data_IF_061121423043
#
_entry.id   IF_061121423043
#
_cell.length_a   1.000
_cell.length_b   1.000
_cell.length_c   1.000
_cell.angle_alpha   90.00
_cell.angle_beta   90.00
_cell.angle_gamma   90.00
#
_symmetry.space_group_name_H-M   'P 1'
#
loop_
_entity.id
_entity.type
_entity.pdbx_description
1 polymer ?
#
# COMPACT_ATOMS: atom_id res chain seq x y z
N UNK A 1 -3.55 11.38 -0.26
CA UNK A 1 -2.45 10.68 0.69
C UNK A 1 -1.55 10.37 -0.12
N UNK A 2 -0.07 10.49 0.93
CA UNK A 2 0.98 10.40 0.53
C UNK A 2 0.85 8.86 1.52
N UNK A 3 1.56 7.97 0.39
CA UNK A 3 1.88 6.26 0.56
C UNK A 3 2.68 6.44 1.80
N UNK A 4 2.27 5.65 2.37
CA UNK A 4 3.70 5.43 3.77
C UNK A 4 4.60 4.27 3.29
N UNK A 5 5.76 4.96 3.78
CA UNK A 5 6.57 4.16 3.55
C UNK A 5 7.53 2.43 3.87
N UNK A 6 8.36 2.22 2.84
CA UNK A 6 8.84 0.78 2.52
C UNK A 6 8.86 0.12 4.01
N UNK A 7 9.41 1.29 4.86
CA UNK A 7 9.98 0.61 6.06
C UNK A 7 9.05 -0.30 7.15
N UNK A 8 7.85 1.13 7.05
CA UNK A 8 6.73 1.15 8.19
C UNK A 8 5.67 0.07 7.31
N UNK A 9 5.08 0.14 6.14
CA UNK A 9 4.25 -1.28 5.57
C UNK A 9 5.44 -3.09 6.10
N UNK A 10 6.14 -2.81 6.42
CA UNK A 10 7.26 -4.19 6.24
C UNK A 10 6.95 -4.33 8.11
N UNK A 11 7.38 -3.74 8.64
CA UNK A 11 7.13 -3.28 10.32
C UNK A 11 5.55 -4.05 10.60
N UNK A 12 4.84 -3.13 10.06
CA UNK A 12 2.99 -3.70 10.30
C UNK A 12 2.85 -5.05 9.70
N UNK A 13 3.30 -5.66 8.29
CA UNK A 13 3.28 -6.75 8.01
C UNK A 13 4.06 -7.97 8.99
N UNK A 14 4.61 -7.44 9.35
CA UNK A 14 5.85 -8.88 10.20
C UNK A 14 4.76 -8.47 11.93
N UNK A 15 4.26 -7.54 12.28
CA UNK A 15 3.54 -7.20 13.50
C UNK A 15 2.73 -8.08 13.14
N UNK A 16 2.14 -8.17 11.87
CA UNK A 16 0.37 -9.07 11.80
C UNK A 16 0.90 -10.69 11.69
N UNK A 17 1.98 -11.01 10.95
CA UNK A 17 2.79 -12.43 11.02
C UNK A 17 3.05 -12.94 12.20
N UNK A 18 3.78 -11.96 13.25
CA UNK A 18 3.82 -12.31 14.19
C UNK A 18 2.91 -12.99 14.93
N UNK A 19 1.82 -12.67 14.85
CA UNK A 19 0.26 -13.29 15.48
C UNK A 19 -0.11 -12.84 16.92
N UNK A 20 0.91 -12.07 17.65
CA UNK A 20 0.30 -11.80 19.49
C UNK A 20 -0.06 -10.88 19.30
N UNK A 21 -0.53 -10.18 18.15
CA UNK A 21 -1.20 -8.72 18.93
C UNK A 21 -2.60 -8.76 17.74
N UNK A 22 -4.06 -8.42 17.76
CA UNK A 22 -4.81 -8.03 16.49
C UNK A 22 -4.56 -7.19 16.15
N UNK A 23 -4.80 -6.79 14.50
CA UNK A 23 -4.99 -5.92 13.92
C UNK A 23 -5.02 -4.54 14.54
N UNK A 24 -6.27 -4.31 15.19
CA UNK A 24 -6.69 -3.10 15.72
C UNK A 24 -5.98 -2.93 16.57
N UNK A 25 -5.20 -3.44 17.76
CA UNK A 25 -3.88 -3.28 18.40
C UNK A 25 -2.90 -2.55 17.55
N UNK A 26 -2.32 -3.51 16.79
CA UNK A 26 -1.33 -3.04 15.54
C UNK A 26 -1.67 -1.82 15.07
N UNK A 27 -2.40 -1.48 14.74
CA UNK A 27 -3.31 0.42 13.86
C UNK A 27 -2.63 0.92 14.95
N UNK A 28 -2.91 0.93 15.88
CA UNK A 28 -2.54 1.92 17.58
C UNK A 28 -0.91 2.47 17.72
N UNK A 29 -0.70 0.64 17.60
CA UNK A 29 0.83 0.98 17.55
C UNK A 29 1.81 1.68 17.02
N UNK A 30 0.96 1.63 15.63
CA UNK A 30 1.84 2.18 14.45
C UNK A 30 1.19 3.11 14.14
N UNK A 31 0.40 4.26 14.55
CA UNK A 31 -1.01 5.28 14.59
C UNK A 31 -1.26 5.06 12.73
N UNK A 32 -1.67 4.11 12.61
CA UNK A 32 -2.36 3.55 11.15
C UNK A 32 -3.40 3.27 11.67
N UNK A 33 -4.93 3.26 10.29
CA UNK A 33 -5.93 3.11 10.32
C UNK A 33 -5.78 2.06 10.32
N UNK A 34 -7.15 0.88 11.23
CA UNK A 34 -7.25 -0.45 10.92
C UNK A 34 -7.25 -0.93 9.60
N UNK A 35 -7.84 -0.27 8.62
CA UNK A 35 -8.38 -0.59 7.03
C UNK A 35 -6.62 -0.55 6.35
N UNK A 36 -5.85 0.44 6.83
CA UNK A 36 -4.60 -0.08 6.26
C UNK A 36 -3.91 -0.56 6.28
N UNK A 37 -4.29 -1.79 7.98
CA UNK A 37 -3.25 -3.01 8.46
C UNK A 37 -4.00 -4.18 7.43
N UNK A 38 -5.04 -4.10 7.75
CA UNK A 38 -6.00 -5.21 6.21
C UNK A 38 -5.81 -5.18 4.96
N UNK A 39 -5.91 -3.75 4.90
CA UNK A 39 -5.12 -3.19 3.05
C UNK A 39 -3.92 -4.13 3.26
N UNK A 40 -2.34 -3.89 4.28
CA UNK A 40 -1.30 -4.32 3.65
C UNK A 40 -1.31 -5.84 3.77
N UNK A 41 -1.56 -6.55 4.45
CA UNK A 41 -2.21 -8.12 5.02
C UNK A 41 -2.49 -8.85 3.18
N UNK A 42 -3.89 -8.56 3.14
CA UNK A 42 -4.64 -8.77 2.01
C UNK A 42 -3.76 -8.47 0.81
N UNK A 43 -2.65 -6.88 0.40
CA UNK A 43 -2.11 -6.75 -0.54
C UNK A 43 -0.45 -8.14 -0.79
N UNK A 44 0.08 -8.32 0.44
CA UNK A 44 0.94 -9.13 1.31
C UNK A 44 0.63 -10.64 0.43
N UNK A 45 -1.10 -11.24 0.96
CA UNK A 45 -1.37 -12.64 0.79
C UNK A 45 -1.77 -12.93 -0.60
N UNK A 46 -1.90 -11.56 -1.49
CA UNK A 46 -2.93 -11.71 -2.75
C UNK A 46 -1.51 -11.54 -4.12
N UNK A 47 -1.08 -10.34 -3.59
CA UNK A 47 0.24 -10.09 -4.63
C UNK A 47 1.86 -10.33 -4.63
N UNK A 48 2.29 -10.79 -2.79
CA UNK A 48 3.34 -10.78 -2.42
C UNK A 48 4.56 -9.46 -2.91
N UNK A 49 3.73 -8.45 -2.81
CA UNK A 49 4.19 -7.14 -2.45
C UNK A 49 3.63 -5.98 -1.53
N UNK A 50 4.20 -5.65 -1.09
CA UNK A 50 4.49 -4.11 -0.17
C UNK A 50 4.13 -2.61 -1.13
N UNK A 51 5.20 -2.72 -1.78
CA UNK A 51 5.07 -1.72 -3.00
C UNK A 51 3.69 -1.12 -2.86
N UNK A 52 3.83 0.68 -2.91
CA UNK A 52 2.41 1.29 -2.90
C UNK A 52 2.40 1.42 -4.68
N UNK A 53 0.94 0.72 -4.46
CA UNK A 53 -0.01 0.76 -5.83
C UNK A 53 0.21 2.22 -6.55
N UNK A 54 0.89 1.89 -7.48
CA UNK A 54 0.30 3.80 -7.71
C UNK A 54 -1.08 3.41 -8.77
N UNK A 55 -1.88 4.48 -8.36
CA UNK A 55 -2.89 4.95 -9.23
C UNK A 55 -2.45 5.46 -10.13
N UNK A 56 -2.07 5.14 -11.17
CA UNK A 56 -0.91 5.51 -12.15
C UNK A 56 -2.67 6.52 -12.73
N UNK A 57 -2.89 8.32 -12.76
CA UNK A 57 -3.43 8.81 -13.23
C UNK A 57 -3.72 8.42 -14.57
N UNK A 58 -4.91 8.16 -15.25
CA UNK A 58 -5.20 8.48 -17.22
C UNK A 58 -3.66 8.54 -17.59
N UNK A 59 -2.79 7.49 -18.32
CA UNK A 59 -1.98 7.51 -19.24
C UNK A 59 -2.48 8.68 -20.05
N UNK A 60 -1.66 9.77 -19.64
CA UNK A 60 -1.53 10.57 -21.15
C UNK A 60 -0.46 9.67 -22.08
N UNK A 61 -0.82 9.40 -23.24
CA UNK A 61 -0.34 8.28 -24.04
C UNK A 61 0.55 9.17 -24.60
N UNK A 62 2.00 8.81 -24.09
CA UNK A 62 2.79 9.73 -24.59
C UNK A 62 3.21 8.37 -25.96
N UNK A 63 2.91 9.12 -27.38
CA UNK A 63 3.48 8.65 -28.25
C UNK A 63 4.49 9.62 -29.35
N UNK A 64 5.45 9.03 -29.29
CA UNK A 64 6.68 10.01 -30.23
C UNK A 64 7.02 10.98 -29.24
N UNK A 65 7.21 11.09 -27.97
CA UNK A 65 7.66 12.47 -27.34
C UNK A 65 6.33 13.65 -26.61
N UNK A 66 5.07 13.17 -27.54
CA UNK A 66 4.04 14.31 -27.78
C UNK A 66 3.00 13.74 -26.76
N UNK A 67 2.61 13.82 -25.64
CA UNK A 67 1.32 14.18 -25.03
C UNK A 67 -0.11 14.18 -26.01
N UNK A 68 -0.34 13.27 -26.18
CA UNK A 68 -2.02 12.83 -26.52
C UNK A 68 -3.11 13.26 -25.83
N UNK A 69 -3.81 13.82 -25.09
CA UNK A 69 -5.38 13.53 -25.21
C UNK A 69 -6.52 13.09 -25.71
N UNK A 70 -6.52 11.73 -25.20
CA UNK A 70 -7.49 10.91 -25.70
C UNK A 70 -9.29 12.14 -25.19
N UNK A 71 -9.81 12.37 -26.49
CA UNK A 71 -11.37 13.01 -26.44
C UNK A 71 -11.98 12.30 -26.37
#
# INVERSE_FOLDING_TARGET
>A
MRALSMDLRERILAAVHEGKESMPKIAIRFLVSHKMVQKLEYQWRDMGTLEPQTTQGWAETIIDGQAVRAT
#
